data_IF_641690182243
#
_entry.id   IF_641690182243
#
_cell.length_a   1.000
_cell.length_b   1.000
_cell.length_c   1.000
_cell.angle_alpha   90.00
_cell.angle_beta   90.00
_cell.angle_gamma   90.00
#
_symmetry.space_group_name_H-M   'P 1'
#
loop_
_entity.id
_entity.type
_entity.pdbx_description
1 polymer ?
#
# COMPACT_ATOMS: atom_id res chain seq x y z
N UNK A 1 -25.85 77.08 -44.24
CA UNK A 1 -26.95 77.14 -45.18
C UNK A 1 -26.62 75.94 -46.12
N UNK A 2 -27.71 74.76 -46.30
CA UNK A 2 -27.57 73.31 -47.53
C UNK A 2 -26.55 72.86 -47.25
N UNK A 3 -27.30 71.36 -46.77
CA UNK A 3 -27.71 69.76 -47.17
C UNK A 3 -26.86 69.35 -48.05
N UNK A 4 -26.04 68.63 -48.16
CA UNK A 4 -26.74 67.32 -48.55
C UNK A 4 -25.81 65.71 -48.12
N UNK A 5 -26.76 64.55 -47.82
CA UNK A 5 -26.81 63.46 -47.89
C UNK A 5 -25.15 62.60 -47.71
N UNK A 6 -26.30 61.60 -46.56
CA UNK A 6 -26.00 60.03 -46.67
C UNK A 6 -24.50 59.05 -46.40
N UNK A 7 -25.01 58.75 -45.33
CA UNK A 7 -24.50 56.96 -45.85
C UNK A 7 -23.67 56.27 -44.36
N UNK A 8 -24.09 55.37 -43.36
CA UNK A 8 -23.27 54.36 -43.64
C UNK A 8 -22.90 53.94 -41.89
N UNK A 9 -23.39 53.50 -40.87
CA UNK A 9 -22.78 52.83 -39.69
C UNK A 9 -23.12 52.33 -38.61
N UNK A 10 -23.73 50.77 -38.30
CA UNK A 10 -24.31 49.89 -37.61
C UNK A 10 -23.21 50.78 -35.71
N UNK A 11 -24.43 50.78 -34.79
CA UNK A 11 -24.05 49.93 -33.61
C UNK A 11 -25.16 50.52 -32.40
N UNK A 12 -25.68 49.51 -31.92
CA UNK A 12 -25.57 48.20 -31.03
C UNK A 12 -25.58 48.92 -29.55
N UNK A 13 -26.30 48.59 -28.74
CA UNK A 13 -26.60 48.52 -27.73
C UNK A 13 -27.66 47.88 -26.90
N UNK A 14 -27.75 46.74 -26.35
CA UNK A 14 -28.95 46.58 -25.58
C UNK A 14 -29.23 46.61 -24.49
N UNK A 15 -30.36 46.30 -23.96
CA UNK A 15 -30.85 46.77 -22.93
C UNK A 15 -30.56 45.13 -22.19
N UNK A 16 -29.63 45.78 -21.00
CA UNK A 16 -29.58 44.42 -19.77
C UNK A 16 -31.11 44.06 -19.20
N UNK A 17 -31.05 43.11 -19.53
CA UNK A 17 -32.62 42.13 -18.79
C UNK A 17 -31.98 41.22 -18.02
N UNK A 18 -32.29 41.81 -16.80
CA UNK A 18 -32.54 40.75 -15.48
C UNK A 18 -32.51 39.40 -15.07
N UNK A 19 -31.82 38.47 -15.84
CA UNK A 19 -32.27 37.03 -15.94
C UNK A 19 -31.53 36.23 -15.11
N UNK A 20 -30.11 37.24 -14.24
CA UNK A 20 -29.33 36.48 -13.65
C UNK A 20 -29.48 35.50 -12.15
N UNK A 21 -30.43 36.66 -11.11
CA UNK A 21 -30.45 36.80 -9.59
C UNK A 21 -31.24 35.71 -9.40
N UNK A 22 -32.07 35.46 -9.98
CA UNK A 22 -33.32 34.10 -9.53
C UNK A 22 -32.68 32.88 -9.75
N UNK A 23 -31.88 32.50 -11.09
CA UNK A 23 -31.46 31.32 -11.30
C UNK A 23 -30.22 31.43 -10.32
N UNK A 24 -29.52 32.10 -10.00
CA UNK A 24 -28.15 32.07 -9.39
C UNK A 24 -28.61 31.70 -7.63
N UNK A 25 -29.74 32.37 -7.30
CA UNK A 25 -29.95 32.33 -6.06
C UNK A 25 -30.87 31.18 -5.63
N UNK A 26 -31.64 30.24 -6.53
CA UNK A 26 -31.58 28.77 -6.89
C UNK A 26 -30.40 27.72 -6.87
N UNK A 27 -29.56 27.98 -7.48
CA UNK A 27 -28.09 27.41 -7.41
C UNK A 27 -27.72 27.27 -5.96
N UNK A 28 -27.57 28.64 -5.05
CA UNK A 28 -27.49 28.82 -3.99
C UNK A 28 -27.99 28.35 -2.84
N UNK A 29 -29.70 27.87 -3.02
CA UNK A 29 -30.19 27.21 -2.35
C UNK A 29 -30.23 25.61 -2.20
N UNK A 30 -30.24 25.53 -3.36
CA UNK A 30 -29.64 23.80 -3.78
C UNK A 30 -28.36 23.23 -3.28
N UNK A 31 -27.19 24.51 -3.57
CA UNK A 31 -26.05 24.16 -2.85
C UNK A 31 -26.54 23.81 -1.38
N UNK A 32 -26.83 24.71 -1.06
CA UNK A 32 -27.04 24.89 0.82
C UNK A 32 -27.75 23.51 1.31
N UNK A 33 -29.14 23.37 0.38
CA UNK A 33 -29.75 21.94 0.66
C UNK A 33 -28.95 21.04 0.94
N UNK A 34 -27.90 21.09 -0.09
CA UNK A 34 -27.34 19.56 -0.40
C UNK A 34 -25.82 19.44 0.80
N UNK A 35 -25.61 20.95 1.02
CA UNK A 35 -24.68 20.85 2.15
C UNK A 35 -25.28 20.61 3.78
N UNK A 36 -26.53 21.01 3.92
CA UNK A 36 -27.48 20.80 4.76
C UNK A 36 -27.75 19.34 4.86
N UNK A 37 -28.04 18.64 4.06
CA UNK A 37 -28.14 17.29 3.59
C UNK A 37 -26.48 16.34 4.27
N UNK A 38 -25.72 17.06 3.53
CA UNK A 38 -24.36 16.19 3.99
C UNK A 38 -23.52 16.50 5.63
N UNK A 39 -24.02 17.88 6.28
CA UNK A 39 -23.69 17.85 7.23
C UNK A 39 -25.34 16.89 8.05
N UNK A 40 -26.28 16.80 7.78
CA UNK A 40 -27.28 15.73 8.45
C UNK A 40 -26.94 14.40 8.32
N UNK A 41 -26.04 14.14 7.16
CA UNK A 41 -25.43 12.70 7.21
C UNK A 41 -24.57 12.52 7.80
N UNK A 42 -24.02 13.43 8.68
CA UNK A 42 -22.44 13.83 9.66
C UNK A 42 -23.53 13.41 10.77
N UNK A 43 -24.25 14.24 11.00
CA UNK A 43 -24.43 14.31 11.84
C UNK A 43 -25.45 12.78 12.64
N UNK A 44 -26.04 12.53 11.90
CA UNK A 44 -26.93 11.00 11.72
C UNK A 44 -26.22 9.97 11.66
N UNK A 45 -24.81 10.28 11.33
CA UNK A 45 -23.60 8.85 11.71
C UNK A 45 -23.84 7.63 11.03
N UNK A 46 -24.14 8.37 9.37
CA UNK A 46 -24.20 6.98 8.29
C UNK A 46 -22.44 6.54 8.47
N UNK A 47 -22.59 5.01 8.97
CA UNK A 47 -21.14 4.81 9.08
C UNK A 47 -20.41 4.33 7.72
N UNK A 48 -20.41 3.86 7.19
CA UNK A 48 -19.63 3.23 5.86
C UNK A 48 -18.68 3.87 4.81
N UNK A 49 -18.18 5.07 5.43
CA UNK A 49 -17.12 5.50 4.28
C UNK A 49 -16.41 6.69 5.42
N UNK A 50 -16.76 6.85 6.78
CA UNK A 50 -15.90 7.31 7.70
C UNK A 50 -14.75 6.04 8.38
N UNK A 51 -15.81 5.56 8.89
CA UNK A 51 -15.38 4.23 9.54
C UNK A 51 -14.28 3.67 8.78
N UNK A 52 -14.18 3.16 7.30
CA UNK A 52 -13.16 2.44 6.31
C UNK A 52 -12.05 3.31 6.02
N UNK A 53 -11.81 4.48 6.38
CA UNK A 53 -10.91 5.94 6.16
C UNK A 53 -10.32 6.34 7.83
N UNK A 54 -11.26 6.40 9.04
CA UNK A 54 -10.76 6.10 10.06
C UNK A 54 -10.18 4.67 10.63
N UNK A 55 -10.53 3.64 10.21
CA UNK A 55 -10.26 2.24 10.39
C UNK A 55 -8.26 1.97 10.03
N UNK A 56 -8.08 3.11 8.83
CA UNK A 56 -7.12 3.04 8.38
C UNK A 56 -5.99 3.66 8.83
N UNK A 57 -6.39 4.93 9.52
CA UNK A 57 -6.02 6.16 10.01
C UNK A 57 -6.35 6.18 11.59
N UNK A 58 -5.83 5.17 12.25
CA UNK A 58 -5.69 5.13 13.80
C UNK A 58 -5.86 6.79 14.49
N UNK A 59 -7.00 7.40 14.23
CA UNK A 59 -6.81 8.08 15.06
C UNK A 59 -7.49 7.92 16.87
N UNK A 60 -5.67 7.04 17.24
CA UNK A 60 -5.92 8.07 18.86
C UNK A 60 -5.15 9.40 18.66
N UNK A 61 -6.08 10.41 19.67
CA UNK A 61 -4.99 11.41 20.17
C UNK A 61 -4.07 11.16 21.13
N UNK A 62 -2.96 11.29 20.99
CA UNK A 62 -1.89 11.77 22.23
C UNK A 62 -2.28 13.19 22.58
N UNK A 63 -1.79 13.33 23.85
CA UNK A 63 -0.88 14.71 24.41
C UNK A 63 -0.27 14.45 24.58
N UNK A 64 0.46 14.99 23.94
CA UNK A 64 2.42 15.40 24.43
C UNK A 64 3.43 14.54 24.34
N UNK A 65 4.66 14.44 23.82
CA UNK A 65 5.98 14.09 23.78
C UNK A 65 6.51 12.81 23.57
N UNK A 66 7.57 12.38 22.93
CA UNK A 66 8.75 13.08 22.64
C UNK A 66 9.45 12.84 21.38
N UNK A 67 11.07 12.83 21.15
CA UNK A 67 11.71 13.75 20.03
C UNK A 67 11.55 12.80 19.14
N UNK A 68 11.45 13.83 17.57
CA UNK A 68 11.82 13.20 16.36
C UNK A 68 12.83 12.77 15.93
N UNK A 69 13.06 11.24 16.35
CA UNK A 69 14.20 10.66 15.36
C UNK A 69 13.98 10.70 13.98
N UNK A 70 15.37 11.15 13.54
CA UNK A 70 15.54 11.12 12.07
C UNK A 70 15.93 9.86 11.45
N UNK A 71 15.76 9.51 10.67
CA UNK A 71 15.70 8.10 9.98
C UNK A 71 17.29 7.62 9.58
N UNK A 72 18.04 7.01 10.29
CA UNK A 72 19.04 6.81 10.38
C UNK A 72 19.13 5.52 9.04
N UNK A 73 19.76 5.63 7.79
CA UNK A 73 20.08 4.90 6.80
C UNK A 73 20.86 3.77 7.28
N UNK A 74 20.35 2.64 6.37
CA UNK A 74 21.17 1.13 6.97
C UNK A 74 22.25 1.34 6.07
N UNK A 75 23.88 0.78 6.05
CA UNK A 75 25.21 1.16 5.67
C UNK A 75 25.02 0.71 4.23
N UNK A 76 25.25 1.12 3.34
CA UNK A 76 25.36 0.77 1.83
C UNK A 76 25.42 -0.74 1.92
N UNK A 77 24.92 -1.60 0.69
CA UNK A 77 25.19 -3.07 0.64
C UNK A 77 25.14 -3.23 -0.90
N UNK A 78 26.59 -3.02 -0.65
CA UNK A 78 27.05 -4.19 -2.01
C UNK A 78 26.59 -5.00 -2.07
N UNK A 79 25.72 -5.38 -3.60
CA UNK A 79 25.14 -6.44 -3.73
C UNK A 79 25.79 -7.19 -5.26
N UNK A 80 26.70 -8.42 -4.81
CA UNK A 80 27.35 -9.30 -6.45
C UNK A 80 26.46 -10.00 -6.84
N UNK A 81 25.82 -9.65 -8.35
CA UNK A 81 25.21 -10.72 -8.68
C UNK A 81 25.63 -12.22 -8.83
N UNK A 82 24.54 -12.69 -8.42
CA UNK A 82 25.36 -14.50 -8.17
C UNK A 82 24.66 -14.88 -9.71
N UNK A 83 25.32 -15.81 -10.31
CA UNK A 83 24.65 -16.42 -11.80
C UNK A 83 23.77 -17.42 -10.98
N UNK A 84 22.99 -17.32 -11.90
CA UNK A 84 21.81 -18.90 -11.97
C UNK A 84 21.57 -19.13 -13.22
N UNK A 85 22.30 -19.98 -13.64
CA UNK A 85 21.76 -20.95 -15.01
C UNK A 85 20.49 -21.65 -14.76
N UNK A 86 19.41 -21.34 -15.57
CA UNK A 86 18.91 -22.77 -15.83
C UNK A 86 17.72 -21.78 -17.15
N UNK A 87 17.05 -22.88 -17.69
CA UNK A 87 16.99 -22.74 -19.12
C UNK A 87 15.42 -22.24 -18.92
N UNK A 88 15.31 -21.44 -20.67
CA UNK A 88 14.20 -21.09 -21.41
C UNK A 88 12.99 -21.80 -21.35
N UNK A 89 11.64 -21.28 -21.43
CA UNK A 89 10.77 -21.83 -21.87
C UNK A 89 9.42 -20.06 -22.23
N UNK A 90 8.73 -20.16 -23.03
CA UNK A 90 8.17 -19.35 -23.62
C UNK A 90 6.92 -18.43 -22.90
N UNK A 91 6.58 -17.21 -23.54
CA UNK A 91 4.77 -16.89 -23.87
C UNK A 91 3.81 -16.81 -22.85
N UNK A 92 3.14 -15.92 -22.60
CA UNK A 92 2.03 -14.91 -22.73
C UNK A 92 1.88 -14.12 -22.83
N UNK A 93 1.64 -12.94 -23.19
CA UNK A 93 1.67 -10.91 -22.57
C UNK A 93 0.01 -10.49 -22.25
N UNK A 94 0.11 -9.61 -21.79
CA UNK A 94 -0.70 -8.40 -21.20
C UNK A 94 -1.50 -8.62 -20.04
N UNK A 95 -1.66 -7.38 -19.10
CA UNK A 95 -2.15 -6.10 -19.42
C UNK A 95 -1.58 -5.26 -18.21
N UNK A 96 -1.13 -4.37 -18.13
CA UNK A 96 -0.62 -2.86 -17.24
C UNK A 96 -2.51 -2.18 -17.09
N UNK A 97 -2.49 -2.14 -15.41
CA UNK A 97 -3.15 -0.94 -14.79
C UNK A 97 -3.35 -0.88 -13.84
N UNK A 98 -2.84 0.38 -12.78
CA UNK A 98 -3.21 0.79 -12.04
C UNK A 98 -1.49 1.84 -11.30
N UNK A 99 -1.41 3.12 -11.71
CA UNK A 99 -0.75 3.73 -10.93
C UNK A 99 -1.14 5.38 -11.85
N UNK A 100 -1.27 6.43 -11.39
CA UNK A 100 -1.26 7.82 -11.28
C UNK A 100 -0.20 8.29 -10.77
N UNK A 101 0.74 8.83 -11.53
CA UNK A 101 1.02 10.11 -11.39
C UNK A 101 2.66 10.54 -10.94
N UNK A 102 3.89 10.71 -11.31
CA UNK A 102 4.95 10.74 -11.71
C UNK A 102 6.17 10.65 -11.20
N UNK A 103 6.69 9.12 -12.01
CA UNK A 103 7.93 9.52 -12.69
C UNK A 103 9.17 9.90 -11.96
N UNK A 104 10.38 8.87 -12.06
CA UNK A 104 11.57 8.93 -12.46
C UNK A 104 12.02 7.80 -13.36
N UNK A 105 12.11 8.27 -14.69
CA UNK A 105 12.43 7.55 -15.90
C UNK A 105 13.62 5.92 -15.83
N UNK A 106 13.55 5.32 -15.51
CA UNK A 106 14.02 3.78 -16.82
C UNK A 106 12.87 2.47 -16.56
N UNK A 107 12.57 2.90 -17.28
CA UNK A 107 11.84 1.42 -18.13
C UNK A 107 12.68 0.05 -18.33
N UNK A 108 11.86 -0.98 -17.26
CA UNK A 108 12.19 -2.42 -18.18
C UNK A 108 10.69 -3.14 -18.03
N UNK A 109 10.72 -3.55 -19.81
CA UNK A 109 9.92 -4.25 -20.30
C UNK A 109 10.16 -5.93 -19.55
N UNK A 110 8.95 -6.56 -19.92
CA UNK A 110 8.85 -8.29 -19.89
C UNK A 110 10.25 -8.37 -20.40
N UNK A 111 10.51 -9.80 -19.69
CA UNK A 111 11.68 -10.61 -19.60
C UNK A 111 13.18 -10.30 -19.28
N UNK A 112 13.33 -11.42 -18.20
CA UNK A 112 14.58 -11.20 -17.57
C UNK A 112 15.63 -11.99 -18.32
N UNK A 113 16.00 -11.22 -19.72
CA UNK A 113 17.35 -11.68 -20.18
C UNK A 113 18.24 -10.64 -19.45
N UNK A 114 18.33 -10.97 -18.13
CA UNK A 114 20.14 -10.21 -17.24
C UNK A 114 20.86 -10.55 -19.10
N UNK A 115 20.81 -9.22 -19.61
CA UNK A 115 22.09 -9.37 -20.68
C UNK A 115 23.28 -8.85 -19.45
N UNK A 116 24.08 -9.39 -19.54
CA UNK A 116 25.49 -8.76 -18.62
C UNK A 116 25.96 -7.71 -18.84
N UNK A 117 24.87 -6.94 -17.92
CA UNK A 117 25.19 -5.44 -17.58
C UNK A 117 26.93 -5.35 -17.38
N UNK A 118 27.71 -5.56 -18.12
CA UNK A 118 29.49 -4.85 -17.86
C UNK A 118 28.95 -3.02 -18.40
N UNK A 119 30.07 -2.63 -17.64
CA UNK A 119 30.31 -1.62 -18.10
C UNK A 119 31.19 -2.05 -19.60
N UNK A 120 31.65 -0.14 -20.14
CA UNK A 120 32.64 -0.19 -21.13
C UNK A 120 33.26 -1.16 -21.70
N UNK A 121 34.06 -0.89 -19.86
CA UNK A 121 35.33 -1.85 -19.92
C UNK A 121 34.95 -3.27 -19.24
N UNK A 122 34.16 -3.97 -19.24
CA UNK A 122 33.67 -5.59 -19.12
C UNK A 122 33.49 -5.46 -17.00
N UNK A 123 33.80 -4.36 -16.51
CA UNK A 123 32.96 -4.85 -15.17
C UNK A 123 31.51 -5.10 -14.93
N UNK A 124 31.34 -5.66 -13.84
CA UNK A 124 30.21 -5.58 -13.22
C UNK A 124 29.96 -4.56 -12.74
N UNK A 125 28.56 -3.70 -13.07
CA UNK A 125 27.92 -2.89 -12.62
C UNK A 125 27.12 -3.08 -11.49
N UNK A 126 27.87 -2.19 -10.49
CA UNK A 126 27.33 -2.26 -9.08
C UNK A 126 25.98 -1.22 -9.00
N UNK A 127 25.16 -1.69 -8.69
CA UNK A 127 23.65 -0.91 -8.13
C UNK A 127 23.80 -0.47 -6.83
N UNK A 128 23.98 0.39 -6.17
CA UNK A 128 24.00 1.24 -4.76
C UNK A 128 22.19 0.83 -4.46
N UNK A 129 22.32 0.63 -3.30
CA UNK A 129 20.82 0.71 -2.84
C UNK A 129 20.75 1.16 -1.33
N UNK A 130 19.63 2.23 -0.73
CA UNK A 130 19.99 2.48 0.03
C UNK A 130 18.87 2.25 0.62
N UNK A 131 18.81 1.44 1.80
CA UNK A 131 17.42 1.05 3.16
C UNK A 131 17.86 1.69 4.13
N UNK A 132 16.64 2.06 4.40
CA UNK A 132 15.84 2.53 5.58
C UNK A 132 15.57 1.62 6.67
N UNK A 133 15.99 1.47 8.18
CA UNK A 133 14.71 0.95 8.94
C UNK A 133 13.55 1.94 9.07
N UNK A 134 12.40 0.83 9.42
CA UNK A 134 10.82 1.47 9.84
C UNK A 134 11.67 1.73 11.41
N UNK A 135 11.16 2.87 11.68
CA UNK A 135 11.30 3.48 13.67
C UNK A 135 10.64 2.31 14.38
N UNK A 136 11.22 2.00 15.05
CA UNK A 136 10.91 0.93 16.25
C UNK A 136 10.87 -0.83 15.94
N UNK A 137 11.76 -0.68 14.65
CA UNK A 137 11.55 -2.34 14.06
C UNK A 137 12.49 -2.89 15.01
N UNK A 138 13.46 -2.84 15.64
CA UNK A 138 14.42 -3.59 16.67
C UNK A 138 13.59 -3.81 17.83
N UNK A 139 13.49 -3.28 18.51
CA UNK A 139 11.86 -2.83 19.66
C UNK A 139 10.86 -3.69 19.37
N UNK A 140 10.16 -3.56 17.84
CA UNK A 140 9.39 -4.10 17.85
C UNK A 140 9.01 -5.95 17.67
N UNK A 141 10.58 -6.51 16.71
CA UNK A 141 11.06 -7.54 16.73
C UNK A 141 11.09 -8.68 18.32
N UNK A 142 11.81 -7.14 18.91
CA UNK A 142 12.13 -7.94 20.12
C UNK A 142 10.90 -8.50 21.31
N UNK A 143 10.08 -7.64 21.27
CA UNK A 143 8.59 -7.62 22.28
C UNK A 143 7.88 -8.99 21.51
N UNK A 144 7.80 -8.52 19.81
CA UNK A 144 7.37 -9.99 19.56
C UNK A 144 7.76 -11.34 19.43
N UNK A 145 8.88 -11.34 19.35
CA UNK A 145 9.57 -12.84 19.67
C UNK A 145 9.42 -12.88 21.04
N UNK A 146 8.38 -12.76 22.48
CA UNK A 146 8.37 -13.07 23.27
C UNK A 146 6.78 -14.01 23.28
N UNK A 147 6.09 -13.87 22.28
CA UNK A 147 4.79 -14.48 22.40
C UNK A 147 4.58 -15.09 21.00
N UNK A 148 5.35 -14.65 20.05
CA UNK A 148 5.28 -15.38 18.49
C UNK A 148 6.10 -15.63 18.01
N UNK A 149 6.39 -17.32 17.49
CA UNK A 149 7.31 -17.46 16.39
C UNK A 149 7.12 -16.71 15.17
N UNK A 150 8.60 -16.47 14.51
CA UNK A 150 8.56 -15.14 13.84
C UNK A 150 9.06 -15.50 12.28
N UNK A 151 8.09 -15.75 11.24
CA UNK A 151 8.59 -15.94 9.79
C UNK A 151 8.50 -14.54 9.11
N UNK A 152 10.22 -14.97 8.28
CA UNK A 152 10.31 -13.36 7.53
C UNK A 152 9.80 -14.76 6.29
N UNK A 153 8.41 -13.76 5.51
CA UNK A 153 8.37 -13.95 4.31
C UNK A 153 8.21 -12.59 3.41
N UNK A 154 8.91 -13.11 2.24
CA UNK A 154 9.22 -11.72 0.91
C UNK A 154 9.29 -12.34 -0.24
N UNK A 155 8.55 -11.20 -1.33
CA UNK A 155 8.64 -11.62 -2.67
C UNK A 155 9.55 -10.65 -2.88
N UNK A 156 10.87 -10.40 -2.12
CA UNK A 156 12.49 -10.28 -2.93
C UNK A 156 13.01 -11.52 -3.35
N UNK A 157 13.57 -11.52 -3.93
CA UNK A 157 14.82 -12.54 -4.40
C UNK A 157 15.67 -12.16 -3.31
N UNK A 158 16.30 -13.61 -2.95
CA UNK A 158 17.48 -14.51 -2.01
C UNK A 158 18.49 -13.61 -1.88
N UNK A 159 19.18 -13.33 -3.06
CA UNK A 159 20.06 -12.78 -3.01
C UNK A 159 20.60 -10.99 -2.69
N UNK A 160 19.44 -10.27 -3.21
CA UNK A 160 19.16 -8.81 -2.75
C UNK A 160 18.68 -9.15 -1.23
N UNK A 161 17.11 -10.14 -1.02
CA UNK A 161 17.18 -9.77 0.27
C UNK A 161 18.14 -10.64 1.79
N UNK A 162 18.25 -11.65 1.49
CA UNK A 162 19.83 -12.37 2.39
C UNK A 162 20.19 -11.23 3.47
N UNK A 163 21.38 -10.73 2.63
CA UNK A 163 21.90 -9.65 3.16
C UNK A 163 21.94 -8.44 3.83
N UNK A 164 20.44 -8.34 3.69
CA UNK A 164 19.72 -7.38 4.37
C UNK A 164 18.96 -7.53 5.23
N UNK A 165 18.86 -8.93 5.52
CA UNK A 165 18.09 -9.03 6.83
C UNK A 165 18.96 -10.03 7.82
N UNK A 166 20.35 -10.41 7.18
CA UNK A 166 21.29 -10.33 7.94
C UNK A 166 21.87 -9.56 8.94
N UNK A 167 21.74 -8.37 8.46
CA UNK A 167 21.75 -6.78 9.48
C UNK A 167 21.08 -6.80 10.01
N UNK A 168 19.31 -7.17 9.57
CA UNK A 168 18.22 -6.54 10.37
C UNK A 168 18.46 -7.86 11.70
N UNK A 169 18.80 -9.11 11.68
CA UNK A 169 18.05 -9.73 12.55
C UNK A 169 19.74 -10.51 12.99
N UNK A 170 19.90 -10.20 13.58
CA UNK A 170 21.51 -10.52 14.62
C UNK A 170 21.14 -11.33 15.30
N UNK A 171 20.36 -11.14 16.16
CA UNK A 171 19.60 -12.41 17.19
C UNK A 171 18.99 -13.68 16.39
N UNK A 172 19.17 -13.91 15.32
CA UNK A 172 18.47 -14.76 14.57
C UNK A 172 16.79 -15.50 15.14
N UNK A 173 16.19 -14.18 15.30
CA UNK A 173 15.09 -14.24 15.71
C UNK A 173 14.13 -14.94 14.94
N UNK A 174 14.09 -14.80 13.47
CA UNK A 174 13.24 -15.57 12.33
C UNK A 174 13.36 -17.17 12.41
N UNK A 175 12.73 -17.88 13.07
CA UNK A 175 12.78 -19.39 13.01
C UNK A 175 12.97 -19.60 10.96
N UNK A 176 12.22 -19.33 10.40
CA UNK A 176 12.24 -19.40 9.10
C UNK A 176 11.81 -18.32 7.79
N UNK A 177 12.83 -18.21 6.84
CA UNK A 177 13.29 -17.23 5.99
C UNK A 177 12.42 -17.80 4.43
N UNK A 178 11.42 -17.28 4.03
CA UNK A 178 11.16 -17.68 2.59
C UNK A 178 10.78 -16.78 1.72
N UNK A 179 11.18 -16.83 0.86
CA UNK A 179 11.76 -15.89 -0.33
C UNK A 179 10.71 -16.05 -1.09
N UNK A 180 11.23 -15.14 -2.86
CA UNK A 180 10.42 -15.30 -3.51
C UNK A 180 9.84 -16.83 -4.66
N UNK A 181 10.76 -17.66 -4.95
CA UNK A 181 10.43 -19.07 -4.82
C UNK A 181 9.61 -19.90 -4.40
N UNK A 182 9.46 -19.15 -2.80
CA UNK A 182 8.19 -20.27 -1.95
C UNK A 182 6.61 -19.15 -1.97
N UNK A 183 6.67 -18.25 -2.87
CA UNK A 183 5.75 -17.47 -3.61
C UNK A 183 4.94 -18.37 -4.88
N UNK A 184 3.51 -17.92 -4.86
CA UNK A 184 2.82 -19.10 -5.80
C UNK A 184 1.95 -17.74 -6.54
N UNK A 185 1.90 -18.54 -7.84
CA UNK A 185 0.89 -17.79 -8.43
C UNK A 185 -0.24 -18.30 -8.68
N UNK A 186 -1.21 -16.83 -8.60
CA UNK A 186 -2.77 -17.43 -9.10
C UNK A 186 -3.41 -16.72 -10.07
N UNK A 187 -4.64 -17.44 -10.74
CA UNK A 187 -4.63 -16.77 -12.05
C UNK A 187 -5.15 -14.94 -11.74
N UNK A 188 -4.82 -14.37 -10.38
CA UNK A 188 -5.35 -13.22 -10.60
C UNK A 188 -4.30 -12.12 -10.01
N UNK A 189 -3.38 -13.01 -9.42
CA UNK A 189 -1.73 -12.11 -8.74
C UNK A 189 -0.52 -12.93 -8.79
N UNK A 190 0.47 -12.22 -9.03
CA UNK A 190 1.51 -13.06 -8.70
C UNK A 190 2.52 -12.88 -7.06
N UNK A 191 3.17 -13.63 -6.85
CA UNK A 191 3.93 -13.79 -5.41
C UNK A 191 3.21 -13.75 -4.49
N UNK A 192 1.48 -14.84 -4.32
CA UNK A 192 1.04 -14.47 -3.42
C UNK A 192 1.64 -15.63 -2.36
N UNK A 193 1.57 -15.12 -0.95
CA UNK A 193 2.06 -15.74 0.36
C UNK A 193 1.41 -17.16 0.70
N UNK A 194 1.64 -18.12 0.31
CA UNK A 194 0.46 -19.09 0.89
C UNK A 194 0.93 -19.35 1.82
N UNK A 195 -0.24 -19.41 3.12
CA UNK A 195 0.43 -19.78 4.32
C UNK A 195 0.16 -21.18 4.79
N UNK A 196 -0.45 -21.83 3.91
CA UNK A 196 -0.72 -23.45 3.72
C UNK A 196 0.47 -24.41 4.11
N UNK A 197 1.49 -23.45 3.48
CA UNK A 197 3.42 -24.41 3.85
C UNK A 197 3.55 -23.94 5.07
N UNK A 198 3.21 -23.27 6.06
CA UNK A 198 3.76 -23.07 7.37
C UNK A 198 2.59 -24.50 8.04
N UNK A 199 1.29 -24.48 8.31
CA UNK A 199 0.57 -24.78 9.18
C UNK A 199 -0.73 -25.42 8.35
N UNK A 200 -1.32 -26.42 8.70
CA UNK A 200 -2.32 -27.08 8.31
C UNK A 200 -3.54 -26.21 9.22
N UNK A 201 -3.10 -26.25 10.33
CA UNK A 201 -4.08 -24.91 10.78
C UNK A 201 -4.13 -23.74 11.13
N UNK A 202 -4.40 -22.80 10.79
CA UNK A 202 -4.17 -21.26 9.89
C UNK A 202 -4.85 -20.48 11.49
N UNK A 203 -5.68 -21.05 12.59
CA UNK A 203 -5.76 -20.19 13.90
C UNK A 203 -5.16 -19.78 14.86
N UNK A 204 -3.72 -19.91 14.46
CA UNK A 204 -3.38 -19.20 15.30
C UNK A 204 -1.66 -18.22 14.06
N UNK A 205 -2.12 -18.49 13.09
CA UNK A 205 -1.08 -17.86 11.78
C UNK A 205 -1.48 -16.33 11.33
N UNK A 206 -0.73 -15.47 11.47
CA UNK A 206 -0.93 -14.05 11.20
C UNK A 206 0.17 -13.37 9.96
N UNK A 207 -0.18 -12.60 9.21
CA UNK A 207 0.82 -12.03 8.38
C UNK A 207 0.20 -10.54 8.66
N UNK A 208 1.53 -10.17 8.14
CA UNK A 208 1.20 -8.80 7.91
C UNK A 208 1.97 -8.06 6.40
N UNK A 209 1.43 -7.60 5.98
CA UNK A 209 2.47 -7.10 4.46
C UNK A 209 1.67 -5.96 4.32
N UNK A 210 2.07 -4.97 3.65
CA UNK A 210 1.89 -3.63 3.14
C UNK A 210 1.01 -3.64 1.46
N UNK A 211 1.08 -4.95 1.13
CA UNK A 211 0.14 -5.50 -0.37
C UNK A 211 -0.86 -6.51 -0.17
N UNK A 212 -2.18 -6.18 0.03
CA UNK A 212 -3.16 -7.24 0.66
C UNK A 212 -3.17 -8.41 -0.42
N UNK A 213 -2.36 -8.27 -1.56
CA UNK A 213 -3.17 -9.04 -2.63
C UNK A 213 -1.74 -10.60 -2.00
N UNK A 214 -0.53 -10.00 -1.53
CA UNK A 214 -0.03 -11.09 -0.86
C UNK A 214 -0.63 -12.10 0.39
N UNK A 215 -1.36 -11.86 0.12
CA UNK A 215 -2.31 -12.77 1.41
C UNK A 215 -3.54 -13.06 0.54
N UNK A 216 -4.17 -12.82 -0.61
CA UNK A 216 -5.05 -13.48 -1.10
C UNK A 216 -5.53 -14.80 -1.01
N UNK A 217 -5.15 -15.87 -0.69
CA UNK A 217 -5.79 -16.71 -0.40
C UNK A 217 -5.64 -17.07 0.63
N UNK A 218 -5.96 -16.67 2.38
CA UNK A 218 -5.80 -16.55 3.20
C UNK A 218 -6.12 -15.16 3.86
N UNK A 219 -7.40 -14.78 3.21
CA UNK A 219 -7.64 -13.00 3.77
C UNK A 219 -7.65 -12.89 5.44
N UNK A 220 -8.46 -13.91 6.16
CA UNK A 220 -8.58 -13.59 7.03
C UNK A 220 -7.84 -14.11 8.35
N UNK A 221 -6.29 -14.32 7.64
CA UNK A 221 -5.22 -14.28 8.52
C UNK A 221 -4.74 -12.83 8.12
N UNK A 222 -4.53 -12.05 7.66
CA UNK A 222 -3.79 -11.02 6.60
C UNK A 222 -4.44 -9.57 7.67
N UNK A 223 -3.49 -8.71 7.98
CA UNK A 223 -3.02 -7.13 8.55
C UNK A 223 -2.34 -6.55 7.64
N UNK A 224 -3.31 -5.77 6.85
CA UNK A 224 -2.90 -4.54 5.90
C UNK A 224 -2.15 -3.80 6.68
N UNK A 225 -0.79 -3.75 6.36
CA UNK A 225 0.08 -2.77 7.39
C UNK A 225 0.46 -1.37 6.27
N UNK A 226 0.64 -0.17 7.35
CA UNK A 226 0.88 1.47 5.87
C UNK A 226 2.25 0.84 4.99
N UNK A 227 2.39 1.54 4.51
CA UNK A 227 3.61 1.52 3.21
C UNK A 227 4.49 2.08 4.02
N UNK A 228 5.77 1.83 4.51
CA UNK A 228 6.78 2.96 5.03
C UNK A 228 7.49 3.43 4.01
N UNK A 229 7.22 4.66 3.96
CA UNK A 229 8.00 6.33 3.54
C UNK A 229 8.73 6.76 4.21
N UNK A 230 10.48 6.71 4.42
CA UNK A 230 11.45 7.39 4.67
C UNK A 230 11.10 8.85 4.51
N UNK A 231 10.26 9.49 4.07
CA UNK A 231 10.25 11.03 3.40
C UNK A 231 8.98 11.26 4.44
N UNK A 232 8.21 10.63 5.29
CA UNK A 232 7.41 10.75 6.18
C UNK A 232 8.41 11.00 7.53
N UNK A 233 7.65 12.16 8.56
CA UNK A 233 8.86 12.48 9.94
C UNK A 233 7.61 11.38 10.64
N UNK A 234 6.80 11.09 10.96
CA UNK A 234 6.40 10.29 11.60
C UNK A 234 5.26 8.98 11.32
N UNK A 235 6.63 7.69 11.76
CA UNK A 235 5.85 6.45 11.70
C UNK A 235 5.46 5.56 12.60
N UNK A 236 4.29 5.50 13.25
CA UNK A 236 3.92 5.08 14.60
C UNK A 236 3.26 3.33 14.46
N UNK A 237 3.56 3.08 13.22
CA UNK A 237 2.89 2.14 12.70
C UNK A 237 3.27 0.65 13.10
N UNK A 238 4.51 0.62 13.57
CA UNK A 238 5.09 -0.85 14.24
C UNK A 238 4.49 -0.84 15.74
N UNK A 239 5.05 0.05 16.21
CA UNK A 239 4.75 0.39 17.66
C UNK A 239 3.70 0.20 18.18
N UNK A 240 2.76 1.22 17.90
CA UNK A 240 1.79 1.71 18.62
C UNK A 240 0.46 1.13 17.32
N UNK A 241 0.41 0.82 16.59
CA UNK A 241 -0.56 0.17 15.83
C UNK A 241 -0.66 -1.70 15.85
N UNK A 242 0.40 -2.05 15.40
CA UNK A 242 0.69 -3.57 14.95
C UNK A 242 1.05 -3.92 16.20
N UNK A 243 1.91 -3.80 16.76
CA UNK A 243 2.12 -4.26 18.40
C UNK A 243 0.93 -4.75 19.48
N UNK A 244 -0.18 -3.84 19.54
CA UNK A 244 -1.21 -4.20 20.62
C UNK A 244 -1.92 -4.80 19.92
N UNK A 245 -2.10 -4.84 18.61
CA UNK A 245 -3.05 -5.65 18.01
C UNK A 245 -2.80 -7.14 17.96
N UNK A 246 -0.94 -7.34 17.96
CA UNK A 246 -0.57 -8.88 17.84
C UNK A 246 -0.75 -9.14 18.90
N UNK A 247 -0.38 -8.31 20.35
CA UNK A 247 -0.39 -8.88 21.63
C UNK A 247 -1.96 -8.92 21.95
N UNK A 248 -3.03 -8.36 21.17
CA UNK A 248 -4.63 -8.65 21.17
C UNK A 248 -5.20 -10.14 20.47
N UNK A 249 -3.84 -10.47 19.58
CA UNK A 249 -4.85 -11.76 18.98
C UNK A 249 -3.62 -12.83 19.91
N UNK A 250 -2.24 -12.66 20.34
CA UNK A 250 -1.74 -14.10 20.63
C UNK A 250 -2.75 -14.57 22.21
N UNK A 251 -3.29 -13.56 22.85
CA UNK A 251 -4.47 -14.21 23.80
C UNK A 251 -5.66 -14.76 22.81
N UNK A 252 -6.03 -15.09 21.97
CA UNK A 252 -7.01 -15.33 21.06
C UNK A 252 -6.92 -16.79 21.06
N UNK A 253 -8.08 -17.89 20.74
CA UNK A 253 -7.72 -19.11 20.46
C UNK A 253 -7.58 -19.34 18.50
N UNK A 254 -8.42 -18.30 18.37
CA UNK A 254 -8.34 -18.36 16.56
C UNK A 254 -8.37 -16.82 16.41
N UNK A 255 -7.61 -16.70 15.40
CA UNK A 255 -7.40 -14.64 15.69
C UNK A 255 -8.09 -14.25 14.16
N UNK A 256 -8.48 -15.20 13.38
CA UNK A 256 -9.64 -15.17 12.31
C UNK A 256 -11.24 -14.53 12.36
N UNK A 257 -11.40 -14.48 13.76
CA UNK A 257 -12.57 -14.01 13.57
C UNK A 257 -12.33 -12.26 14.24
N UNK A 258 -11.56 -12.31 14.89
CA UNK A 258 -10.73 -10.45 15.17
C UNK A 258 -10.34 -10.28 13.94
N UNK A 259 -9.61 -10.71 13.21
CA UNK A 259 -9.36 -10.17 12.09
C UNK A 259 -10.33 -10.14 10.82
N UNK A 260 -11.36 -10.78 10.49
CA UNK A 260 -12.55 -10.60 10.22
C UNK A 260 -12.94 -9.39 10.19
N UNK A 261 -13.82 -9.21 11.39
CA UNK A 261 -14.45 -8.15 12.25
C UNK A 261 -13.54 -6.83 12.05
N UNK A 262 -12.42 -6.55 12.23
CA UNK A 262 -11.28 -5.39 12.09
C UNK A 262 -11.24 -5.01 10.64
N UNK A 263 -10.95 -6.30 9.67
CA UNK A 263 -10.62 -5.47 8.29
C UNK A 263 -11.29 -5.87 7.25
N UNK A 264 -12.35 -7.18 7.30
CA UNK A 264 -13.16 -7.44 6.58
C UNK A 264 -12.53 -7.65 4.75
N UNK A 265 -11.70 -8.11 5.32
CA UNK A 265 -10.90 -8.17 3.91
C UNK A 265 -11.24 -9.55 2.87
N UNK A 266 -12.21 -10.62 3.28
CA UNK A 266 -12.81 -10.77 2.23
C UNK A 266 -13.91 -10.15 1.06
N UNK A 267 -14.34 -9.08 2.18
CA UNK A 267 -15.52 -8.13 1.17
C UNK A 267 -14.16 -6.71 0.55
N UNK A 268 -13.40 -6.67 1.22
CA UNK A 268 -12.48 -5.65 0.51
C UNK A 268 -11.49 -6.73 -1.02
N UNK A 269 -11.27 -7.68 -0.67
CA UNK A 269 -10.90 -8.35 -1.93
C UNK A 269 -12.09 -8.18 -3.47
N UNK A 270 -13.55 -8.53 -2.83
CA UNK A 270 -14.60 -8.92 -3.77
C UNK A 270 -14.52 -7.22 -4.45
N UNK A 271 -14.67 -6.35 -3.40
CA UNK A 271 -14.49 -5.00 -3.88
C UNK A 271 -13.35 -4.85 -5.14
N UNK A 272 -12.79 -5.16 -4.99
CA UNK A 272 -11.47 -5.11 -5.34
C UNK A 272 -11.41 -6.32 -6.86
N UNK A 273 -12.18 -6.70 -7.51
CA UNK A 273 -12.73 -7.73 -8.25
C UNK A 273 -12.42 -9.22 -8.43
N UNK A 274 -12.12 -9.62 -6.79
CA UNK A 274 -11.78 -10.88 -6.66
C UNK A 274 -13.12 -11.66 -6.27
N UNK A 275 -13.25 -13.15 -6.88
CA UNK A 275 -14.75 -13.61 -6.46
C UNK A 275 -14.05 -14.50 -5.35
N UNK A 276 -15.28 -14.37 -4.35
CA UNK A 276 -15.44 -15.30 -3.16
C UNK A 276 -14.94 -16.79 -3.53
N UNK A 277 -15.31 -16.95 -4.24
CA UNK A 277 -14.21 -18.59 -4.90
C UNK A 277 -13.06 -18.86 -4.53
N UNK A 278 -12.55 -18.07 -4.70
CA UNK A 278 -11.00 -17.22 -5.30
C UNK A 278 -10.28 -17.75 -3.92
N UNK A 279 -10.69 -17.35 -2.51
CA UNK A 279 -10.64 -16.81 -1.64
C UNK A 279 -10.41 -18.08 -0.71
N UNK A 280 -9.69 -18.81 -0.01
CA UNK A 280 -9.39 -20.17 0.52
C UNK A 280 -9.71 -19.62 2.01
N UNK A 281 -11.11 -20.04 2.72
CA UNK A 281 -11.47 -19.90 4.17
C UNK A 281 -11.21 -20.95 4.63
#
# INVERSE_FOLDING_TARGET
MEEIGGGGGKQGGEVCVSRSVNEVWKGMMNWLGFVMKLFLQILRGTPSMAQFLLSYIGFTFPLLSSSSSSFKPLPVVEIPLQETTSNKITDTAHDSSCLPGYVCDLGASDDCLIEKLTDVEGKPRINYVTVFERPGLKEFLKQIGEFADLILFTAGLEGYARPLFDRIDVENRFSQRLYRPSTVSTEYREHVKDLSCLSKDLSRVVIVDNNPFSFLLQPLNGIPCVPFSARLPYDEQLLDVLLPLLKNLSLQKDVRPVLYERFRMPEWFQMHGIPASALTV
#
